data_IF_713755983120
#
_entry.id   IF_713755983120
#
_cell.length_a   1.000
_cell.length_b   1.000
_cell.length_c   1.000
_cell.angle_alpha   90.00
_cell.angle_beta   90.00
_cell.angle_gamma   90.00
#
_symmetry.space_group_name_H-M   'P 1'
#
loop_
_entity.id
_entity.type
_entity.pdbx_description
1 polymer ?
#
# COMPACT_ATOMS: atom_id res chain seq x y z
N UNK A 1 -25.10 -16.93 3.65
CA UNK A 1 -26.45 -15.91 3.12
C UNK A 1 -27.48 -16.74 2.82
N UNK A 2 -29.33 -16.73 3.65
CA UNK A 2 -30.12 -17.46 3.60
C UNK A 2 -31.11 -16.84 2.47
N UNK A 3 -31.80 -17.96 1.68
CA UNK A 3 -33.18 -17.45 0.86
C UNK A 3 -33.83 -18.00 2.20
N UNK A 4 -35.07 -16.81 2.97
CA UNK A 4 -35.87 -16.83 3.34
C UNK A 4 -37.64 -17.34 2.77
N UNK A 5 -37.66 -16.96 1.39
CA UNK A 5 -38.61 -16.81 0.13
C UNK A 5 -38.83 -18.27 0.15
N UNK A 6 -40.35 -18.24 -0.38
CA UNK A 6 -40.75 -20.23 -0.68
C UNK A 6 -40.55 -20.09 -2.24
N UNK A 7 -39.45 -19.59 -3.04
CA UNK A 7 -39.05 -19.84 -4.65
C UNK A 7 -37.46 -19.66 -4.60
N UNK A 8 -37.07 -19.93 -5.59
CA UNK A 8 -35.79 -19.90 -6.37
C UNK A 8 -35.77 -18.34 -6.35
N UNK A 9 -34.52 -18.33 -6.01
CA UNK A 9 -33.69 -16.45 -6.36
C UNK A 9 -32.96 -16.82 -7.01
N UNK A 10 -32.66 -15.45 -8.00
CA UNK A 10 -31.08 -14.70 -8.36
C UNK A 10 -31.26 -13.62 -7.80
N UNK A 11 -30.28 -13.76 -6.77
CA UNK A 11 -29.63 -12.63 -5.73
C UNK A 11 -28.12 -11.85 -7.04
N UNK A 12 -28.51 -10.56 -6.91
CA UNK A 12 -27.61 -9.87 -7.23
C UNK A 12 -26.78 -8.83 -5.98
N UNK A 13 -25.75 -8.71 -5.83
CA UNK A 13 -25.02 -8.26 -4.87
C UNK A 13 -23.94 -7.08 -5.14
N UNK A 14 -24.08 -6.64 -4.92
CA UNK A 14 -22.83 -5.31 -4.83
C UNK A 14 -21.59 -5.06 -3.73
N UNK A 15 -20.37 -4.80 -3.85
CA UNK A 15 -19.01 -4.85 -3.30
C UNK A 15 -18.73 -3.23 -3.09
N UNK A 16 -18.74 -2.72 -2.23
CA UNK A 16 -18.46 -1.16 -2.63
C UNK A 16 -17.06 -0.46 -2.66
N UNK A 17 -16.50 -0.31 -4.22
CA UNK A 17 -15.23 0.25 -4.10
C UNK A 17 -15.23 1.52 -3.82
N UNK A 18 -14.59 1.94 -2.82
CA UNK A 18 -14.32 3.33 -2.08
C UNK A 18 -13.12 3.97 -3.31
N UNK A 19 -13.20 5.16 -3.68
CA UNK A 19 -12.41 6.33 -4.12
C UNK A 19 -11.31 6.15 -3.25
N UNK A 20 -9.96 6.10 -3.32
CA UNK A 20 -8.90 5.91 -3.00
C UNK A 20 -8.61 7.40 -3.59
N UNK A 21 -8.49 8.40 -3.00
CA UNK A 21 -8.52 9.87 -3.16
C UNK A 21 -7.05 10.47 -4.06
N UNK A 22 -7.16 10.51 -5.60
CA UNK A 22 -6.26 11.48 -6.16
C UNK A 22 -7.04 12.34 -6.71
N UNK A 23 -6.28 13.40 -5.65
CA UNK A 23 -6.84 14.81 -5.75
C UNK A 23 -6.91 15.36 -7.43
N UNK A 24 -8.19 15.82 -7.21
CA UNK A 24 -8.83 15.99 -8.42
C UNK A 24 -8.61 17.73 -8.87
N UNK A 25 -8.04 18.56 -8.21
CA UNK A 25 -7.15 19.63 -8.50
C UNK A 25 -5.71 19.68 -9.35
N UNK A 26 -5.85 19.83 -10.50
CA UNK A 26 -5.30 20.31 -11.73
C UNK A 26 -4.10 21.57 -11.78
N UNK A 27 -3.92 22.16 -10.68
CA UNK A 27 -2.95 23.02 -10.04
C UNK A 27 -2.04 22.63 -8.80
N UNK A 28 -1.96 21.72 -7.88
CA UNK A 28 -1.22 21.01 -6.81
C UNK A 28 -0.29 19.75 -7.07
N UNK A 29 0.71 19.28 -6.68
CA UNK A 29 1.42 18.48 -7.03
C UNK A 29 0.99 17.26 -7.17
N UNK A 30 1.64 16.01 -8.05
CA UNK A 30 0.56 14.93 -8.66
C UNK A 30 0.54 14.35 -7.72
N UNK A 31 -1.36 13.92 -8.38
CA UNK A 31 -2.41 12.69 -7.73
C UNK A 31 -1.80 11.66 -8.39
N UNK A 32 -1.53 10.49 -7.30
CA UNK A 32 -1.21 9.43 -7.44
C UNK A 32 -1.48 8.37 -8.71
N UNK A 33 -2.13 8.45 -9.46
CA UNK A 33 -3.00 7.61 -10.02
C UNK A 33 -3.19 8.40 -11.56
N UNK A 34 -3.08 9.78 -11.93
CA UNK A 34 -3.08 9.60 -13.51
C UNK A 34 -2.05 8.84 -14.08
N UNK A 35 -2.97 8.39 -14.82
CA UNK A 35 -2.15 7.56 -16.39
C UNK A 35 -1.96 8.48 -17.34
N UNK A 36 -0.73 8.51 -17.98
CA UNK A 36 -0.57 9.36 -19.17
C UNK A 36 -1.86 9.80 -19.44
N UNK A 37 -2.28 11.02 -19.89
CA UNK A 37 -3.36 11.61 -20.46
C UNK A 37 -2.90 11.44 -21.89
N UNK A 38 -3.80 10.51 -22.94
CA UNK A 38 -3.77 9.51 -24.03
C UNK A 38 -3.73 11.18 -25.43
N UNK A 39 -3.75 12.54 -24.72
CA UNK A 39 -3.81 13.41 -25.48
C UNK A 39 -2.43 14.33 -25.60
N UNK A 40 -1.50 13.54 -24.65
CA UNK A 40 -0.22 14.09 -24.52
C UNK A 40 0.74 14.07 -25.90
N UNK A 41 0.46 13.53 -26.97
CA UNK A 41 0.91 13.44 -28.37
C UNK A 41 0.16 14.43 -29.47
N UNK A 42 0.25 15.84 -29.06
CA UNK A 42 0.38 16.31 -30.44
C UNK A 42 1.56 17.51 -30.22
N UNK A 43 2.55 16.91 -31.05
CA UNK A 43 3.62 18.47 -30.69
C UNK A 43 5.12 18.06 -32.13
N UNK A 44 4.91 16.85 -33.11
CA UNK A 44 5.65 16.56 -33.97
C UNK A 44 5.52 16.71 -35.12
N UNK A 45 5.09 17.32 -36.15
CA UNK A 45 4.77 17.25 -37.69
C UNK A 45 5.84 16.25 -38.21
N UNK A 46 5.66 14.89 -38.48
CA UNK A 46 6.71 14.63 -39.75
C UNK A 46 5.62 14.21 -40.74
N UNK A 47 5.75 14.86 -42.23
CA UNK A 47 4.78 14.24 -43.67
C UNK A 47 5.60 13.43 -43.95
N UNK A 48 5.04 12.30 -43.62
CA UNK A 48 5.34 10.99 -45.20
C UNK A 48 3.56 10.36 -45.65
N UNK A 49 3.89 10.72 -47.09
CA UNK A 49 3.05 10.07 -48.26
C UNK A 49 3.06 9.48 -48.52
N UNK A 50 1.76 8.56 -48.23
CA UNK A 50 1.41 7.05 -48.59
C UNK A 50 1.74 6.33 -49.65
N UNK A 51 0.99 4.85 -50.24
CA UNK A 51 1.10 4.38 -51.00
C UNK A 51 -0.19 3.04 -50.96
N UNK A 52 -1.31 2.61 -51.80
CA UNK A 52 -1.94 1.81 -51.53
C UNK A 52 -1.65 0.58 -51.01
N UNK A 53 -2.84 -0.95 -50.62
CA UNK A 53 -2.90 -2.02 -51.40
C UNK A 53 -3.48 -3.10 -50.31
N UNK A 54 -5.05 -3.18 -51.09
CA UNK A 54 -5.14 -4.66 -50.85
C UNK A 54 -5.95 -5.47 -50.01
N UNK A 55 -7.30 -5.95 -50.28
CA UNK A 55 -8.25 -6.56 -49.51
C UNK A 55 -7.91 -8.17 -49.69
N UNK A 56 -8.39 -8.63 -48.17
CA UNK A 56 -8.65 -9.86 -47.88
C UNK A 56 -9.69 -10.13 -46.85
N UNK A 57 -11.15 -10.61 -47.25
CA UNK A 57 -12.10 -11.51 -46.36
C UNK A 57 -11.44 -12.61 -45.85
N UNK A 58 -11.87 -12.62 -44.60
CA UNK A 58 -11.91 -14.33 -44.11
C UNK A 58 -13.25 -14.27 -42.60
N UNK A 59 -14.03 -15.22 -43.13
CA UNK A 59 -15.04 -15.95 -41.86
C UNK A 59 -14.75 -15.85 -40.24
N UNK A 60 -15.76 -15.75 -39.79
CA UNK A 60 -15.50 -15.62 -38.17
C UNK A 60 -15.40 -16.96 -36.94
N UNK A 61 -14.33 -17.61 -36.84
CA UNK A 61 -14.36 -18.25 -36.13
C UNK A 61 -14.46 -17.98 -34.78
N UNK A 62 -14.92 -18.66 -33.75
CA UNK A 62 -15.53 -18.33 -32.21
C UNK A 62 -14.15 -19.02 -31.55
N UNK A 63 -13.42 -18.28 -31.38
CA UNK A 63 -12.48 -18.82 -29.93
C UNK A 63 -12.97 -17.28 -28.80
N UNK A 64 -12.84 -17.54 -27.69
CA UNK A 64 -13.17 -17.08 -26.94
C UNK A 64 -11.39 -16.34 -26.60
N UNK A 65 -11.44 -15.30 -27.09
CA UNK A 65 -10.28 -13.93 -26.89
C UNK A 65 -10.57 -13.49 -25.27
N UNK A 66 -9.80 -14.39 -24.55
CA UNK A 66 -9.29 -13.33 -23.48
C UNK A 66 -8.10 -12.62 -23.83
N UNK A 67 -8.21 -11.47 -24.87
CA UNK A 67 -7.22 -10.54 -24.75
C UNK A 67 -7.71 -9.06 -25.09
N UNK A 68 -6.69 -8.42 -24.12
CA UNK A 68 -6.24 -6.98 -24.33
C UNK A 68 -6.63 -6.24 -22.62
N UNK A 69 -5.70 -5.72 -22.56
CA UNK A 69 -5.25 -4.79 -21.35
C UNK A 69 -6.58 -3.93 -21.39
N UNK A 70 -7.58 -4.31 -21.17
CA UNK A 70 -8.67 -3.15 -19.76
C UNK A 70 -7.92 -2.11 -19.13
N UNK A 71 -7.78 -0.68 -19.30
CA UNK A 71 -7.30 -0.26 -18.25
C UNK A 71 -8.35 -0.63 -16.70
N UNK A 72 -7.70 -1.08 -16.13
CA UNK A 72 -8.16 -1.43 -14.85
C UNK A 72 -8.69 0.23 -14.60
N UNK A 73 -10.17 0.80 -14.24
CA UNK A 73 -10.41 1.74 -13.72
C UNK A 73 -9.43 2.19 -12.28
N UNK A 74 -8.83 3.27 -12.30
CA UNK A 74 -8.40 3.52 -10.74
C UNK A 74 -9.36 3.19 -9.48
N UNK A 75 -10.60 3.61 -9.89
CA UNK A 75 -11.25 2.82 -8.99
C UNK A 75 -10.99 0.94 -8.07
N UNK A 76 -10.65 0.05 -8.98
CA UNK A 76 -10.14 -1.09 -8.78
C UNK A 76 -8.78 -1.20 -7.72
N UNK A 77 -8.24 -0.08 -7.73
CA UNK A 77 -6.94 0.11 -6.47
C UNK A 77 -7.32 0.09 -4.98
N UNK A 78 -8.58 0.71 -4.57
CA UNK A 78 -9.25 0.21 -3.65
C UNK A 78 -9.63 -1.68 -3.15
N UNK A 79 -9.74 -2.62 -4.58
CA UNK A 79 -10.05 -4.05 -4.17
C UNK A 79 -9.08 -4.48 -5.26
N UNK A 80 -8.19 -4.68 -4.73
CA UNK A 80 -6.69 -5.64 -5.69
C UNK A 80 -7.28 -6.53 -5.60
N UNK A 81 -6.89 -7.33 -6.56
CA UNK A 81 -6.99 -9.17 -6.68
C UNK A 81 -8.58 -9.24 -6.02
N UNK A 82 -9.72 -8.90 -6.55
CA UNK A 82 -10.77 -8.87 -5.62
C UNK A 82 -11.71 -10.45 -6.32
N UNK A 83 -11.76 -11.08 -5.29
CA UNK A 83 -12.52 -12.44 -5.12
C UNK A 83 -13.13 -12.82 -4.44
N UNK A 84 -14.29 -13.63 -4.87
CA UNK A 84 -15.63 -13.74 -4.35
C UNK A 84 -15.52 -15.17 -4.44
N UNK A 85 -15.99 -15.59 -3.66
CA UNK A 85 -16.25 -17.50 -3.82
C UNK A 85 -17.99 -17.48 -3.03
N UNK A 86 -18.48 -18.69 -3.71
CA UNK A 86 -19.56 -19.29 -3.12
C UNK A 86 -19.35 -20.82 -2.96
N UNK A 87 -19.67 -21.40 -1.56
CA UNK A 87 -20.04 -22.98 -1.50
C UNK A 87 -17.91 -22.93 -2.01
N UNK A 88 -17.19 -22.50 -1.44
CA UNK A 88 -15.72 -22.70 -1.81
C UNK A 88 -15.49 -22.03 -3.82
N UNK A 89 -16.29 -21.60 -4.34
CA UNK A 89 -16.23 -22.11 -5.69
C UNK A 89 -16.05 -20.06 -6.01
N UNK A 90 -14.98 -20.17 -7.17
CA UNK A 90 -14.98 -18.46 -7.37
C UNK A 90 -16.11 -18.38 -8.41
N UNK A 91 -16.68 -17.21 -8.17
CA UNK A 91 -17.34 -16.12 -8.94
C UNK A 91 -17.05 -15.30 -9.60
N UNK A 92 -17.92 -15.02 -10.75
CA UNK A 92 -17.38 -13.69 -11.99
C UNK A 92 -17.95 -12.70 -11.02
N UNK A 93 -17.29 -11.18 -11.37
CA UNK A 93 -17.58 -10.40 -10.37
C UNK A 93 -17.79 -8.90 -11.53
N UNK A 94 -18.55 -8.01 -12.08
CA UNK A 94 -18.46 -7.11 -13.21
C UNK A 94 -18.65 -5.57 -12.15
N UNK A 95 -17.61 -5.00 -12.68
CA UNK A 95 -17.38 -3.63 -12.01
C UNK A 95 -18.07 -2.53 -12.46
N UNK A 96 -19.38 -1.97 -11.99
CA UNK A 96 -20.57 -1.01 -12.31
C UNK A 96 -19.83 0.49 -11.66
N UNK A 97 -20.39 1.22 -12.04
CA UNK A 97 -19.74 2.67 -11.90
C UNK A 97 -20.82 3.47 -11.34
N UNK A 98 -20.55 4.04 -10.20
CA UNK A 98 -21.49 5.01 -9.24
C UNK A 98 -22.28 5.93 -10.31
N UNK A 99 -23.25 5.90 -10.50
CA UNK A 99 -24.12 7.21 -11.06
C UNK A 99 -25.19 7.85 -10.23
N UNK A 100 -25.56 7.75 -9.03
CA UNK A 100 -26.33 8.61 -8.21
C UNK A 100 -25.80 10.07 -8.17
N UNK A 101 -26.09 10.67 -8.63
CA UNK A 101 -25.39 12.12 -9.05
C UNK A 101 -25.32 12.82 -7.99
N UNK A 102 -24.51 14.08 -8.13
CA UNK A 102 -23.50 14.85 -6.91
C UNK A 102 -24.61 15.36 -5.69
N UNK A 103 -25.72 14.97 -5.54
CA UNK A 103 -26.27 15.41 -4.46
C UNK A 103 -26.59 14.46 -3.46
N UNK A 104 -26.45 13.24 -4.22
CA UNK A 104 -26.80 12.45 -2.87
C UNK A 104 -25.54 11.58 -2.27
N UNK A 105 -24.94 12.48 -0.61
CA UNK A 105 -23.85 12.23 -0.15
C UNK A 105 -24.07 11.25 0.67
N UNK A 106 -24.64 10.27 0.69
CA UNK A 106 -24.82 9.12 1.81
C UNK A 106 -23.51 8.16 1.02
N UNK A 107 -23.16 8.54 -0.40
CA UNK A 107 -22.34 7.53 -1.45
C UNK A 107 -20.98 8.18 -1.64
N UNK A 108 -20.98 9.29 -0.70
CA UNK A 108 -19.27 10.20 -1.19
C UNK A 108 -18.28 9.28 -0.75
N UNK A 109 -17.29 9.64 -1.85
CA UNK A 109 -15.83 8.61 -2.17
C UNK A 109 -16.17 7.71 -2.47
N UNK A 110 -17.55 7.09 -3.41
CA UNK A 110 -17.93 5.68 -3.80
C UNK A 110 -17.60 6.21 -5.16
N UNK A 111 -16.46 5.10 -5.47
CA UNK A 111 -16.71 5.05 -7.23
C UNK A 111 -17.33 4.05 -7.78
N UNK A 112 -17.80 2.82 -7.40
CA UNK A 112 -18.51 1.88 -7.93
C UNK A 112 -18.68 1.05 -7.00
N UNK A 113 -19.52 -0.13 -7.76
CA UNK A 113 -19.51 -1.89 -7.20
C UNK A 113 -18.98 -2.66 -8.11
N UNK A 114 -18.47 -3.56 -7.04
CA UNK A 114 -18.30 -4.71 -7.98
C UNK A 114 -19.51 -5.82 -7.56
N UNK A 115 -19.90 -6.16 -8.97
CA UNK A 115 -20.94 -6.56 -9.01
C UNK A 115 -21.22 -8.47 -9.26
N UNK A 116 -22.11 -9.07 -8.55
CA UNK A 116 -21.62 -10.71 -8.47
C UNK A 116 -23.49 -11.40 -8.34
N UNK A 117 -23.16 -12.32 -9.08
CA UNK A 117 -24.95 -13.46 -9.34
C UNK A 117 -24.78 -14.37 -8.28
N UNK A 118 -25.91 -14.18 -7.53
CA UNK A 118 -25.88 -15.73 -7.15
C UNK A 118 -27.14 -16.52 -7.12
N UNK A 119 -27.36 -17.63 -7.43
CA UNK A 119 -28.85 -18.30 -7.36
C UNK A 119 -29.25 -19.17 -5.51
N UNK A 120 -29.71 -18.77 -5.70
CA UNK A 120 -30.63 -19.58 -4.02
C UNK A 120 -31.81 -20.64 -4.49
N UNK A 121 -31.64 -21.70 -4.05
CA UNK A 121 -32.62 -22.70 -3.80
C UNK A 121 -33.21 -22.32 -2.65
N UNK A 122 -34.71 -22.73 -2.79
CA UNK A 122 -35.99 -22.29 -1.30
C UNK A 122 -35.26 -22.96 -0.24
N UNK A 123 -35.16 -21.96 1.11
CA UNK A 123 -34.34 -22.40 1.96
C UNK A 123 -33.38 -22.36 2.58
N UNK A 124 -32.33 -22.58 1.13
CA UNK A 124 -30.96 -22.46 1.06
C UNK A 124 -30.11 -21.80 1.45
N UNK A 125 -28.93 -22.08 2.08
CA UNK A 125 -28.11 -20.90 2.63
C UNK A 125 -26.48 -21.46 2.21
N UNK A 126 -26.21 -20.18 2.19
CA UNK A 126 -24.60 -20.20 1.00
C UNK A 126 -23.53 -19.71 1.78
N UNK A 127 -22.46 -20.54 1.51
CA UNK A 127 -21.27 -19.78 2.37
C UNK A 127 -20.62 -18.92 1.29
N UNK A 128 -20.17 -17.25 1.42
CA UNK A 128 -19.83 -16.33 0.89
C UNK A 128 -18.55 -15.85 1.05
N UNK A 129 -17.60 -15.99 0.38
CA UNK A 129 -16.53 -15.20 0.95
C UNK A 129 -16.03 -13.85 -0.49
N UNK A 130 -15.39 -12.93 0.26
CA UNK A 130 -15.16 -12.13 -0.47
C UNK A 130 -13.93 -11.19 0.28
N UNK A 131 -12.45 -11.37 -0.34
CA UNK A 131 -11.28 -11.15 -0.54
C UNK A 131 -10.72 -10.22 -1.40
N UNK A 132 -9.88 -9.59 -1.10
CA UNK A 132 -9.43 -7.95 -1.64
C UNK A 132 -8.58 -7.35 -1.04
N UNK A 133 -7.17 -7.00 -1.70
CA UNK A 133 -6.52 -6.32 -0.98
C UNK A 133 -6.62 -4.27 -1.29
N UNK A 134 -6.29 -3.63 -0.18
CA UNK A 134 -6.72 -2.31 -0.30
C UNK A 134 -5.55 -1.20 0.08
N UNK A 135 -5.17 -0.47 -1.25
CA UNK A 135 -4.71 0.61 -0.83
C UNK A 135 -5.32 1.59 0.24
N UNK A 136 -4.45 1.98 1.77
CA UNK A 136 -4.81 3.07 2.02
C UNK A 136 -5.49 4.40 1.22
N UNK A 137 -6.10 5.26 1.34
CA UNK A 137 -6.12 6.57 1.36
C UNK A 137 -5.14 7.47 1.84
N UNK A 138 -4.72 8.21 1.41
CA UNK A 138 -3.65 8.91 1.99
C UNK A 138 -3.49 10.01 0.71
N UNK A 139 -2.87 11.31 1.08
CA UNK A 139 -2.19 12.28 0.34
C UNK A 139 -0.78 12.79 0.35
N UNK A 140 0.06 12.83 -0.50
CA UNK A 140 1.32 13.60 -0.33
C UNK A 140 1.21 14.99 -1.42
N UNK A 141 1.72 15.88 -0.27
CA UNK A 141 1.77 17.12 -0.88
C UNK A 141 3.60 17.12 -0.85
N UNK A 142 4.39 18.06 -1.52
CA UNK A 142 5.61 18.36 -1.71
C UNK A 142 5.87 20.01 -1.48
N UNK A 143 6.44 20.45 -0.78
CA UNK A 143 6.78 21.84 -1.00
C UNK A 143 8.67 22.37 -0.51
N UNK A 144 9.01 22.27 -1.70
CA UNK A 144 10.60 22.58 -2.05
C UNK A 144 11.43 20.94 -1.21
N UNK A 145 11.95 21.19 -0.21
CA UNK A 145 12.46 19.80 0.38
C UNK A 145 12.12 19.29 0.91
N UNK A 146 10.64 19.39 1.51
CA UNK A 146 9.44 19.02 2.33
C UNK A 146 8.23 18.59 2.30
N UNK A 147 8.23 17.53 2.40
CA UNK A 147 7.23 16.72 2.35
C UNK A 147 6.06 16.43 3.18
N UNK A 148 4.71 16.57 3.19
CA UNK A 148 3.55 15.97 3.81
C UNK A 148 2.88 15.26 3.57
N UNK A 149 2.70 14.13 4.50
CA UNK A 149 1.70 12.74 4.24
C UNK A 149 0.72 12.84 5.13
N UNK A 150 -0.82 13.21 4.23
CA UNK A 150 -2.01 13.13 5.25
C UNK A 150 -2.21 11.60 5.92
N UNK A 151 -2.81 11.59 6.81
CA UNK A 151 -3.06 9.74 7.33
C UNK A 151 -3.11 9.42 6.44
N UNK A 152 -3.02 7.67 6.91
CA UNK A 152 -3.29 6.36 6.05
C UNK A 152 -5.12 6.13 6.60
N UNK A 153 -6.06 6.40 5.85
CA UNK A 153 -7.63 6.09 6.23
C UNK A 153 -7.31 4.55 5.34
N UNK A 154 -8.43 3.58 5.87
CA UNK A 154 -9.30 2.16 5.43
C UNK A 154 -10.72 2.62 5.14
N UNK A 155 -11.69 2.60 4.30
CA UNK A 155 -13.07 2.72 5.33
C UNK A 155 -13.92 1.12 4.57
N UNK A 156 -14.89 0.89 5.21
CA UNK A 156 -15.69 -0.20 4.82
C UNK A 156 -17.19 0.26 5.19
N UNK A 157 -17.98 0.19 3.95
CA UNK A 157 -19.47 0.32 4.05
C UNK A 157 -20.49 -0.94 4.82
N UNK A 158 -20.89 -1.30 6.06
CA UNK A 158 -21.42 -1.75 6.57
C UNK A 158 -22.77 -1.83 6.35
N UNK A 159 -22.88 -0.37 6.29
CA UNK A 159 -24.60 0.03 6.02
C UNK A 159 -24.79 -0.60 4.88
N UNK A 160 -24.29 -1.20 3.35
CA UNK A 160 -24.85 -1.40 2.68
C UNK A 160 -25.43 -2.84 2.52
N UNK A 161 -25.39 -3.59 3.97
CA UNK A 161 -26.29 -4.88 4.41
C UNK A 161 -27.15 -4.33 4.79
N UNK A 162 -27.55 -2.96 4.77
CA UNK A 162 -29.01 -2.91 5.26
C UNK A 162 -30.35 -3.39 3.79
N UNK A 163 -30.08 -3.49 2.85
CA UNK A 163 -30.66 -4.01 2.04
C UNK A 163 -30.76 -5.43 1.97
N UNK A 164 -30.43 -5.99 2.78
CA UNK A 164 -30.94 -7.24 3.13
C UNK A 164 -32.19 -7.09 4.16
N UNK A 165 -32.79 -8.16 4.09
CA UNK A 165 -33.97 -8.72 4.65
C UNK A 165 -33.67 -9.26 5.87
N UNK A 166 -33.77 -7.98 7.03
CA UNK A 166 -33.60 -8.46 8.47
C UNK A 166 -31.92 -8.04 8.83
N UNK A 167 -31.83 -8.00 10.26
CA UNK A 167 -30.89 -7.98 10.58
C UNK A 167 -29.50 -9.08 10.73
N UNK A 168 -28.33 -8.37 10.63
CA UNK A 168 -27.35 -9.28 10.03
C UNK A 168 -27.42 -10.01 11.69
N UNK A 169 -27.55 -11.21 11.73
CA UNK A 169 -27.84 -11.78 12.83
C UNK A 169 -26.28 -12.78 14.35
N UNK A 170 -25.49 -13.03 13.53
CA UNK A 170 -24.16 -12.47 14.31
C UNK A 170 -23.03 -12.31 13.70
N UNK A 171 -21.86 -12.07 14.49
CA UNK A 171 -20.77 -11.29 13.43
C UNK A 171 -19.24 -10.77 14.54
N UNK A 172 -18.59 -10.53 13.97
CA UNK A 172 -17.62 -9.86 14.15
C UNK A 172 -16.54 -9.75 13.64
N UNK A 173 -16.23 -8.36 13.21
CA UNK A 173 -15.11 -7.38 12.73
C UNK A 173 -13.77 -7.41 14.09
N UNK A 174 -12.61 -7.81 13.17
CA UNK A 174 -11.04 -7.66 13.78
C UNK A 174 -10.70 -7.02 12.44
N UNK A 175 -10.11 -5.88 13.60
CA UNK A 175 -8.56 -5.20 13.32
C UNK A 175 -7.39 -5.55 13.99
N UNK A 176 -6.48 -6.03 13.21
CA UNK A 176 -5.39 -6.88 12.98
C UNK A 176 -4.06 -6.09 12.31
N UNK A 177 -3.51 -4.75 13.14
CA UNK A 177 -2.13 -4.06 12.35
C UNK A 177 -1.12 -5.12 12.17
N UNK A 178 -0.67 -5.50 11.07
CA UNK A 178 0.07 -6.44 10.38
C UNK A 178 1.04 -5.25 9.49
N UNK A 179 2.56 -4.73 10.92
CA UNK A 179 2.94 -4.58 10.46
C UNK A 179 3.15 -3.02 10.66
N UNK A 180 1.83 -2.67 11.24
CA UNK A 180 1.92 -1.32 11.49
C UNK A 180 1.99 -1.19 13.07
N UNK A 181 2.55 0.22 13.49
CA UNK A 181 2.61 0.43 14.98
C UNK A 181 1.03 0.42 15.83
N UNK A 182 0.93 -0.63 16.59
CA UNK A 182 -0.58 -0.67 17.23
C UNK A 182 -1.48 0.74 17.90
N UNK A 183 0.15 1.57 18.60
CA UNK A 183 -0.39 2.82 19.15
C UNK A 183 -0.81 3.54 17.93
N UNK A 184 -0.43 3.84 17.01
CA UNK A 184 -0.91 4.64 15.51
C UNK A 184 -2.02 4.48 15.14
N UNK A 185 -3.19 3.39 15.41
CA UNK A 185 -4.15 2.72 14.90
C UNK A 185 -5.11 3.19 15.90
N UNK A 186 -6.43 4.45 14.92
CA UNK A 186 -7.23 5.04 15.58
C UNK A 186 -9.09 4.29 14.99
N UNK A 187 -9.28 4.36 15.27
CA UNK A 187 -11.20 3.45 14.79
C UNK A 187 -11.80 4.85 14.76
N UNK A 188 -12.05 5.72 13.80
CA UNK A 188 -12.79 7.12 13.94
C UNK A 188 -14.21 6.28 13.97
N UNK A 189 -14.46 5.87 13.00
CA UNK A 189 -16.13 4.80 12.97
C UNK A 189 -16.04 4.00 13.04
N UNK A 190 -17.29 2.52 13.92
CA UNK A 190 -17.83 3.27 14.30
C UNK A 190 -17.66 3.48 15.94
N UNK A 191 -17.84 4.99 16.13
CA UNK A 191 -17.51 4.97 17.88
C UNK A 191 -18.41 4.35 19.11
N UNK A 192 -17.37 3.85 20.31
CA UNK A 192 -17.32 2.98 21.34
C UNK A 192 -17.97 1.37 20.53
N UNK A 193 -17.69 0.80 19.38
CA UNK A 193 -18.34 -0.11 18.82
C UNK A 193 -17.00 -1.72 19.47
N UNK A 194 -15.68 -0.74 19.25
CA UNK A 194 -14.38 -1.37 18.96
C UNK A 194 -14.09 -1.47 20.46
N UNK A 195 -13.72 -2.97 20.76
CA UNK A 195 -12.71 -2.82 22.28
C UNK A 195 -11.23 -3.24 21.54
N UNK A 196 -10.74 -2.76 22.35
CA UNK A 196 -9.00 -3.35 22.58
C UNK A 196 -8.74 -4.78 23.38
N UNK A 197 -8.21 -5.39 22.64
CA UNK A 197 -7.22 -6.90 22.67
C UNK A 197 -5.99 -7.19 22.54
N UNK A 198 -5.13 -6.33 23.18
CA UNK A 198 -3.82 -6.01 23.16
C UNK A 198 -3.51 -5.33 21.76
N UNK A 199 -3.02 -5.90 20.97
CA UNK A 199 -2.70 -4.97 19.19
C UNK A 199 -3.60 -5.27 18.61
N UNK A 200 -4.90 -5.64 18.99
CA UNK A 200 -6.11 -5.83 17.71
C UNK A 200 -7.40 -5.13 18.40
N UNK A 201 -8.11 -4.92 17.59
CA UNK A 201 -9.71 -4.26 17.54
C UNK A 201 -10.61 -5.27 17.64
N UNK A 202 -11.76 -5.40 17.90
CA UNK A 202 -12.63 -6.51 17.97
C UNK A 202 -14.07 -5.49 18.40
N UNK A 203 -14.63 -6.21 17.25
CA UNK A 203 -16.03 -5.52 17.52
C UNK A 203 -16.83 -7.05 17.83
N UNK A 204 -17.61 -7.53 18.58
CA UNK A 204 -18.68 -8.70 18.34
C UNK A 204 -20.05 -8.04 18.26
N UNK A 205 -21.11 -8.66 17.60
CA UNK A 205 -22.54 -8.09 17.52
C UNK A 205 -23.63 -9.39 16.99
N UNK A 206 -24.64 -9.13 17.99
CA UNK A 206 -25.88 -10.11 17.17
C UNK A 206 -27.16 -9.11 16.86
N UNK A 207 -27.43 -9.38 15.90
CA UNK A 207 -28.81 -8.71 15.28
C UNK A 207 -28.57 -7.26 14.81
N UNK A 208 -26.87 -7.43 14.28
CA UNK A 208 -27.39 -5.71 13.86
C UNK A 208 -28.15 -5.40 12.77
N UNK A 209 -28.89 -4.22 12.83
CA UNK A 209 -28.84 -3.58 11.75
C UNK A 209 -27.78 -2.24 11.15
N UNK A 210 -27.86 -2.40 10.18
CA UNK A 210 -26.59 -1.83 9.90
C UNK A 210 -27.01 -0.32 9.46
N UNK A 211 -26.40 0.84 10.18
CA UNK A 211 -26.32 2.41 9.57
C UNK A 211 -25.45 2.77 9.08
N UNK A 212 -25.64 4.29 8.57
CA UNK A 212 -24.47 4.98 8.30
C UNK A 212 -23.40 4.94 9.36
N UNK A 213 -23.88 4.94 10.39
CA UNK A 213 -22.96 5.04 12.31
C UNK A 213 -22.36 3.61 12.64
N UNK A 214 -22.65 2.32 11.90
CA UNK A 214 -21.80 1.66 11.65
C UNK A 214 -21.29 1.28 10.74
N UNK A 215 -20.72 2.02 9.55
CA UNK A 215 -19.69 2.01 8.90
C UNK A 215 -18.39 2.30 9.73
N UNK A 216 -17.50 1.57 8.80
CA UNK A 216 -16.25 1.50 9.62
C UNK A 216 -15.30 2.94 9.18
N UNK A 217 -14.42 3.27 9.56
CA UNK A 217 -13.10 4.36 9.16
C UNK A 217 -12.10 3.92 10.39
N UNK A 218 -11.37 3.50 9.54
CA UNK A 218 -10.00 3.14 10.65
C UNK A 218 -8.99 4.23 10.03
N UNK A 219 -8.17 4.92 10.99
CA UNK A 219 -6.72 5.87 10.68
C UNK A 219 -5.72 4.25 11.01
N UNK A 220 -4.95 3.81 9.82
CA UNK A 220 -4.09 2.54 9.82
C UNK A 220 -2.86 3.96 10.23
N UNK A 221 -2.21 5.09 10.05
CA UNK A 221 -1.54 5.40 10.41
C UNK A 221 -1.67 6.94 10.51
N UNK A 222 -0.78 8.28 11.25
CA UNK A 222 -1.20 9.08 11.25
C UNK A 222 -0.32 10.11 10.19
N UNK A 223 -1.04 11.08 10.09
CA UNK A 223 -0.23 12.33 9.32
C UNK A 223 1.17 12.72 9.80
N UNK A 224 2.08 12.29 8.34
CA UNK A 224 3.65 12.85 8.88
C UNK A 224 3.70 14.14 7.75
N UNK A 225 4.98 15.15 8.31
CA UNK A 225 5.80 15.85 8.17
C UNK A 225 7.11 15.51 8.19
N UNK A 226 7.74 15.97 6.90
CA UNK A 226 8.96 15.30 7.01
C UNK A 226 9.68 16.83 6.40
N UNK A 227 10.87 16.77 6.92
CA UNK A 227 11.63 18.16 7.21
C UNK A 227 13.19 17.99 6.53
N UNK A 228 13.67 18.27 5.43
CA UNK A 228 15.30 17.87 5.51
C UNK A 228 16.02 18.76 6.71
N UNK A 229 16.75 18.69 7.26
CA UNK A 229 17.96 19.25 8.00
C UNK A 229 19.17 19.71 7.25
N UNK A 230 19.78 18.58 6.59
CA UNK A 230 21.04 18.05 6.11
C UNK A 230 20.78 16.99 4.85
N UNK A 231 21.42 17.49 3.79
CA UNK A 231 21.64 16.35 2.57
C UNK A 231 22.98 16.97 1.77
N UNK A 232 24.19 15.62 2.03
CA UNK A 232 25.41 15.14 1.25
C UNK A 232 25.28 14.74 0.74
N UNK A 233 26.54 13.95 -0.17
CA UNK A 233 26.40 12.98 -1.41
C UNK A 233 26.58 11.65 -0.81
N UNK A 234 27.20 11.89 0.80
CA UNK A 234 27.14 10.71 1.69
C UNK A 234 26.50 10.38 3.01
N UNK A 235 25.56 11.23 3.00
CA UNK A 235 24.47 11.27 3.88
C UNK A 235 23.65 12.21 4.02
N UNK A 236 22.03 11.52 4.42
CA UNK A 236 20.69 12.24 4.42
C UNK A 236 20.38 12.27 6.27
N UNK A 237 19.57 13.37 6.51
CA UNK A 237 19.31 13.59 7.96
C UNK A 237 17.89 14.44 7.56
N UNK A 238 16.97 13.96 8.29
CA UNK A 238 15.55 14.63 8.10
C UNK A 238 15.29 14.84 9.84
N UNK A 239 14.04 15.71 9.80
CA UNK A 239 13.25 15.31 11.35
C UNK A 239 11.56 14.97 10.27
N UNK A 240 11.08 13.82 11.36
CA UNK A 240 9.89 13.83 10.44
C UNK A 240 9.13 14.13 12.16
N UNK A 241 8.09 14.58 11.77
CA UNK A 241 6.93 14.54 12.75
C UNK A 241 5.67 13.56 11.94
N UNK A 242 5.32 12.73 12.97
CA UNK A 242 4.56 11.77 13.00
C UNK A 242 2.92 11.77 14.11
N UNK A 243 2.15 12.03 13.55
CA UNK A 243 0.90 13.33 14.44
C UNK A 243 2.04 13.85 15.60
N UNK A 244 1.61 13.54 16.48
CA UNK A 244 1.98 14.78 17.60
C UNK A 244 3.82 13.92 18.02
N UNK A 245 4.46 13.15 17.36
CA UNK A 245 5.78 12.25 18.18
C UNK A 245 6.64 13.01 16.88
N UNK A 246 8.02 13.20 17.60
CA UNK A 246 8.89 13.81 16.57
C UNK A 246 10.13 12.75 16.21
N UNK A 247 10.99 12.57 15.19
CA UNK A 247 11.95 11.62 15.31
C UNK A 247 13.06 12.23 14.00
N UNK A 248 14.22 12.28 14.12
CA UNK A 248 15.52 12.67 13.44
C UNK A 248 15.40 10.94 12.70
N UNK A 249 15.83 11.41 11.59
CA UNK A 249 15.45 10.32 10.34
C UNK A 249 16.95 10.11 9.71
N UNK A 250 17.86 9.63 9.68
CA UNK A 250 19.40 9.42 9.30
C UNK A 250 20.32 8.03 9.11
N UNK A 251 21.17 8.37 8.31
CA UNK A 251 21.93 7.18 7.91
C UNK A 251 23.15 7.39 8.18
N UNK A 252 23.21 8.05 9.54
CA UNK A 252 24.77 8.21 9.93
C UNK A 252 25.33 6.69 10.86
N UNK A 253 25.70 5.90 9.65
CA UNK A 253 26.30 4.61 10.59
C UNK A 253 27.51 4.38 9.78
N UNK A 254 27.75 3.38 9.85
CA UNK A 254 29.15 2.56 9.47
C UNK A 254 27.93 1.15 8.42
N UNK A 255 27.89 0.63 7.29
CA UNK A 255 27.47 -0.52 6.58
C UNK A 255 28.45 -1.37 6.40
N UNK A 256 27.67 -2.81 6.32
CA UNK A 256 28.60 -3.69 5.27
C UNK A 256 27.83 -4.82 5.10
N UNK A 257 27.74 -5.33 3.99
CA UNK A 257 27.10 -6.25 3.61
C UNK A 257 27.63 -7.69 3.05
N UNK A 258 26.64 -8.66 3.50
CA UNK A 258 26.88 -10.25 2.96
C UNK A 258 27.47 -10.14 1.03
N UNK A 259 26.95 -9.40 0.28
CA UNK A 259 27.84 -9.35 -0.89
C UNK A 259 27.55 -8.04 -1.46
N UNK A 260 28.01 -7.62 -2.80
CA UNK A 260 28.05 -6.52 -3.66
C UNK A 260 28.03 -6.59 -4.90
N UNK A 261 27.56 -6.36 -5.63
CA UNK A 261 27.81 -6.36 -6.98
C UNK A 261 27.71 -5.18 -8.36
N UNK A 262 28.18 -5.32 -9.49
CA UNK A 262 27.88 -4.26 -10.35
C UNK A 262 26.92 -4.23 -11.11
N UNK A 263 26.21 -3.29 -11.55
CA UNK A 263 25.16 -4.06 -12.40
C UNK A 263 24.93 -3.11 -13.16
N UNK A 264 24.88 -3.15 -14.61
CA UNK A 264 24.96 -1.66 -15.78
C UNK A 264 25.63 -1.23 -15.34
N UNK A 265 27.38 -0.90 -15.03
CA UNK A 265 28.11 0.07 -14.94
C UNK A 265 27.43 0.60 -13.57
N UNK A 266 26.48 0.81 -12.99
CA UNK A 266 26.17 1.10 -11.32
C UNK A 266 26.96 0.31 -10.22
N UNK A 267 27.97 0.61 -9.49
CA UNK A 267 28.17 0.23 -8.08
C UNK A 267 26.57 -0.15 -7.33
N UNK A 268 26.58 -1.86 -6.80
CA UNK A 268 25.74 -1.82 -5.65
C UNK A 268 26.63 -1.64 -4.55
N UNK A 269 27.25 -0.74 -4.12
CA UNK A 269 28.10 -0.95 -2.63
C UNK A 269 26.75 -0.67 -2.08
N UNK A 270 27.31 -1.19 -0.58
CA UNK A 270 26.50 -1.29 0.57
C UNK A 270 26.35 0.53 0.62
N UNK A 271 27.56 1.08 1.17
CA UNK A 271 28.08 2.42 1.11
C UNK A 271 26.90 3.51 0.90
N UNK A 272 26.11 3.14 -0.29
CA UNK A 272 24.79 3.78 -1.48
C UNK A 272 23.64 3.72 -0.71
N UNK A 273 23.22 2.93 0.14
CA UNK A 273 22.07 2.97 1.16
C UNK A 273 22.01 4.24 1.95
N UNK A 274 23.16 4.88 2.10
CA UNK A 274 23.57 6.09 2.92
C UNK A 274 22.81 7.60 2.48
N UNK A 275 22.65 7.38 1.23
CA UNK A 275 22.55 8.33 -0.05
C UNK A 275 20.61 7.90 -0.65
N UNK A 276 20.91 8.57 -1.63
CA UNK A 276 19.79 8.11 -3.00
C UNK A 276 20.56 7.17 -3.75
N UNK A 277 21.60 6.54 -3.34
CA UNK A 277 22.28 4.85 -4.40
C UNK A 277 20.88 3.76 -3.64
N UNK A 278 21.52 2.97 -4.59
CA UNK A 278 21.00 1.66 -4.06
C UNK A 278 22.35 0.81 -3.95
N UNK A 279 22.14 -0.60 -3.25
CA UNK A 279 22.91 -1.76 -2.91
C UNK A 279 21.79 -2.83 -3.89
N UNK A 280 23.32 -3.66 -4.22
CA UNK A 280 22.79 -5.03 -4.99
C UNK A 280 23.17 -5.54 -4.62
N UNK A 281 23.09 -6.62 -4.18
CA UNK A 281 23.60 -8.14 -3.60
C UNK A 281 24.32 -9.29 -4.88
N UNK A 282 25.32 -10.05 -4.79
CA UNK A 282 25.67 -10.28 -5.37
C UNK A 282 24.74 -11.82 -6.03
N UNK A 283 23.49 -12.37 -4.59
CA UNK A 283 22.87 -13.03 -4.71
C UNK A 283 21.17 -12.86 -4.93
N UNK A 284 20.61 -13.82 -5.03
CA UNK A 284 19.08 -13.50 -5.31
C UNK A 284 18.08 -13.48 -4.19
N UNK A 285 19.04 -12.63 -3.17
CA UNK A 285 18.40 -11.89 -2.01
C UNK A 285 17.83 -13.21 -0.78
N UNK A 286 17.78 -13.93 -0.90
CA UNK A 286 17.87 -15.07 0.34
C UNK A 286 19.14 -15.25 0.76
N UNK A 287 19.34 -15.08 2.12
CA UNK A 287 20.04 -14.90 3.21
C UNK A 287 21.32 -14.15 3.13
N UNK A 288 21.16 -13.08 1.96
CA UNK A 288 21.64 -12.12 1.90
C UNK A 288 21.15 -10.86 3.52
N UNK A 289 22.18 -9.97 3.58
CA UNK A 289 22.02 -9.33 5.07
C UNK A 289 23.18 -8.13 4.82
N UNK A 290 22.32 -7.15 5.82
CA UNK A 290 23.39 -5.85 5.90
C UNK A 290 23.84 -5.43 7.02
N UNK A 291 24.57 -5.54 7.62
CA UNK A 291 24.80 -5.35 8.91
C UNK A 291 25.22 -3.43 9.39
N UNK A 292 24.43 -2.93 10.42
CA UNK A 292 24.76 -1.14 10.48
C UNK A 292 25.08 -1.11 11.84
N UNK A 293 26.34 -0.40 11.80
CA UNK A 293 26.77 0.04 13.04
C UNK A 293 26.32 1.36 13.42
N UNK A 294 25.69 2.29 14.27
CA UNK A 294 25.46 3.57 13.89
C UNK A 294 26.39 4.26 14.88
N UNK A 295 26.94 5.66 14.66
CA UNK A 295 28.14 6.26 15.00
C UNK A 295 27.81 6.57 16.58
N UNK A 296 26.41 6.80 16.82
CA UNK A 296 26.29 6.95 18.31
C UNK A 296 24.93 5.83 18.78
N UNK A 297 25.14 5.44 19.68
CA UNK A 297 24.52 4.63 20.00
C UNK A 297 23.23 5.53 20.66
N UNK A 298 22.62 4.51 20.36
CA UNK A 298 20.62 5.41 21.05
C UNK A 298 19.30 4.15 20.56
N UNK A 299 18.48 4.48 21.20
CA UNK A 299 17.51 3.94 21.05
C UNK A 299 16.48 3.95 19.56
N UNK A 300 16.32 3.26 19.08
CA UNK A 300 16.14 3.31 17.52
C UNK A 300 14.54 2.94 17.57
N UNK A 301 13.51 3.69 17.48
CA UNK A 301 12.27 3.32 17.48
C UNK A 301 11.38 2.84 15.69
N UNK A 302 12.47 2.93 15.03
CA UNK A 302 11.97 2.82 13.51
C UNK A 302 12.85 2.48 12.72
N UNK A 303 12.96 1.67 11.36
CA UNK A 303 13.54 1.33 10.35
C UNK A 303 12.75 1.60 9.26
N UNK A 304 13.91 2.12 8.21
CA UNK A 304 13.05 2.12 6.98
C UNK A 304 13.97 2.03 5.66
N UNK A 305 13.55 2.00 4.60
CA UNK A 305 14.32 1.85 3.83
C UNK A 305 12.89 1.34 2.25
N UNK A 306 13.79 1.60 0.89
CA UNK A 306 13.22 1.45 -0.34
C UNK A 306 13.47 0.48 -0.49
N UNK A 307 13.34 0.59 -2.38
CA UNK A 307 13.74 -0.34 -3.51
C UNK A 307 14.19 0.21 -4.59
N UNK A 308 15.10 -0.53 -5.01
CA UNK A 308 15.27 -0.04 -6.66
C UNK A 308 14.62 0.53 -7.21
N UNK A 309 14.57 1.47 -7.91
CA UNK A 309 13.24 2.13 -8.92
C UNK A 309 13.51 3.72 -9.58
N UNK A 310 12.96 3.72 -10.67
CA UNK A 310 12.91 5.03 -11.25
C UNK A 310 11.41 5.98 -11.29
N UNK A 311 11.61 7.29 -10.56
CA UNK A 311 10.10 7.57 -10.52
C UNK A 311 9.49 7.55 -11.86
N UNK A 312 8.17 7.50 -11.29
CA UNK A 312 7.52 7.71 -13.17
C UNK A 312 7.56 5.98 -14.01
N UNK A 313 8.32 5.16 -13.75
CA UNK A 313 8.63 3.86 -14.10
C UNK A 313 8.03 2.84 -13.45
N UNK A 314 6.91 2.48 -13.45
CA UNK A 314 6.39 1.50 -12.64
C UNK A 314 6.92 0.00 -12.40
N UNK A 315 7.46 -0.35 -13.99
CA UNK A 315 7.61 -1.71 -14.41
C UNK A 315 9.63 -1.53 -13.81
N UNK A 316 10.11 -0.57 -13.63
CA UNK A 316 11.11 -0.35 -13.06
C UNK A 316 11.22 -0.85 -11.62
N UNK A 317 10.08 -0.75 -10.40
CA UNK A 317 10.35 -1.39 -9.67
C UNK A 317 10.10 -2.78 -8.90
N UNK A 318 9.62 -3.70 -10.29
CA UNK A 318 9.98 -4.87 -10.42
C UNK A 318 11.03 -5.63 -11.28
N UNK A 319 12.01 -4.27 -11.14
CA UNK A 319 13.20 -4.83 -12.50
C UNK A 319 13.84 -6.13 -11.21
N UNK A 320 14.19 -5.87 -10.14
CA UNK A 320 15.25 -6.63 -9.19
C UNK A 320 13.89 -7.21 -8.03
N UNK A 321 14.70 -8.23 -7.42
CA UNK A 321 14.14 -9.02 -6.17
C UNK A 321 14.22 -7.71 -5.15
N UNK A 322 12.97 -7.54 -4.32
CA UNK A 322 12.72 -6.70 -3.04
C UNK A 322 12.58 -7.48 -1.95
N UNK A 323 13.34 -7.74 -0.70
CA UNK A 323 12.42 -8.21 0.13
C UNK A 323 11.14 -8.56 0.69
N UNK A 324 10.78 -9.88 0.70
CA UNK A 324 9.36 -10.06 1.19
C UNK A 324 9.35 -10.30 2.89
N UNK A 325 10.56 -11.11 3.34
CA UNK A 325 10.20 -11.27 4.38
C UNK A 325 11.60 -11.11 5.21
N UNK A 326 11.52 -10.16 6.33
CA UNK A 326 12.86 -9.50 7.11
C UNK A 326 13.01 -9.71 8.23
N UNK A 327 14.49 -10.33 8.64
CA UNK A 327 14.93 -10.71 10.28
C UNK A 327 15.65 -9.19 10.71
N UNK A 328 15.12 -8.36 11.41
CA UNK A 328 15.76 -7.38 12.00
C UNK A 328 16.57 -7.98 13.32
N UNK A 329 18.01 -7.75 13.66
CA UNK A 329 18.82 -8.03 15.28
C UNK A 329 19.03 -7.03 15.37
N UNK A 330 18.66 -7.04 16.85
CA UNK A 330 18.83 -5.37 17.35
C UNK A 330 20.32 -6.43 18.77
N UNK A 331 21.44 -5.60 18.82
CA UNK A 331 22.49 -5.73 19.49
C UNK A 331 22.74 -7.23 19.74
N UNK A 332 22.46 -8.23 19.11
CA UNK A 332 22.44 -9.77 18.83
C UNK A 332 21.29 -10.40 20.11
N UNK A 333 20.57 -9.37 20.71
CA UNK A 333 20.15 -9.90 21.82
C UNK A 333 18.61 -9.80 21.24
N UNK A 334 17.75 -8.98 20.43
CA UNK A 334 16.07 -8.92 19.86
C UNK A 334 15.90 -9.20 18.48
N UNK A 335 15.46 -9.78 18.42
CA UNK A 335 14.73 -10.07 16.63
C UNK A 335 13.70 -10.13 16.64
N UNK A 336 13.35 -9.24 15.60
CA UNK A 336 11.75 -8.81 15.38
C UNK A 336 11.98 -9.19 13.64
N UNK A 337 11.06 -9.76 13.30
CA UNK A 337 10.48 -10.57 11.65
C UNK A 337 9.18 -9.75 11.26
N UNK A 338 9.78 -8.76 10.16
CA UNK A 338 8.70 -8.23 9.45
C UNK A 338 7.94 -8.52 7.97
N UNK A 339 7.37 -8.72 7.17
CA UNK A 339 6.65 -8.96 6.29
C UNK A 339 6.59 -7.53 5.43
N UNK A 340 6.99 -7.71 4.32
CA UNK A 340 7.61 -6.45 3.29
C UNK A 340 6.37 -6.47 2.26
N UNK A 341 5.78 -5.73 2.11
CA UNK A 341 4.35 -5.88 1.01
C UNK A 341 4.94 -5.57 -0.37
N UNK A 342 4.84 -6.19 -1.54
CA UNK A 342 5.34 -5.99 -3.16
C UNK A 342 4.25 -4.95 -3.58
N UNK A 343 4.74 -3.86 -3.05
CA UNK A 343 4.30 -2.66 -3.41
C UNK A 343 4.99 -1.31 -3.68
N UNK A 344 4.97 -0.89 -5.36
CA UNK A 344 5.87 -0.33 -5.66
C UNK A 344 5.55 1.39 -4.98
N UNK A 345 6.56 1.57 -4.37
CA UNK A 345 6.82 3.20 -3.69
C UNK A 345 6.16 3.89 -4.18
N UNK A 346 5.17 4.52 -4.10
CA UNK A 346 4.41 5.83 -5.01
C UNK A 346 5.42 6.92 -5.21
N UNK A 347 6.16 7.03 -4.26
CA UNK A 347 6.72 8.26 -4.44
C UNK A 347 8.28 8.22 -3.87
N UNK A 348 9.27 7.55 -3.43
CA UNK A 348 10.19 7.15 -3.30
C UNK A 348 10.61 7.80 -1.65
N UNK A 349 9.61 8.10 -0.90
CA UNK A 349 9.60 8.48 0.28
C UNK A 349 10.22 7.71 0.98
N UNK A 350 10.99 8.23 1.81
CA UNK A 350 11.80 7.06 3.05
C UNK A 350 10.81 6.51 4.00
N UNK A 351 9.74 6.56 3.69
CA UNK A 351 8.77 6.48 5.16
C UNK A 351 7.35 5.04 4.12
N UNK A 352 7.65 5.13 2.96
CA UNK A 352 7.00 3.85 2.67
C UNK A 352 7.26 2.43 3.04
N UNK A 353 8.03 2.58 3.42
CA UNK A 353 8.59 1.11 4.29
C UNK A 353 8.89 0.91 5.72
N UNK A 354 8.56 2.11 6.73
CA UNK A 354 8.78 2.17 8.04
C UNK A 354 8.29 0.95 8.53
N UNK A 355 9.17 0.17 9.69
CA UNK A 355 9.07 -0.81 10.35
C UNK A 355 9.53 0.03 11.86
N UNK A 356 8.68 -0.22 12.23
CA UNK A 356 8.38 0.32 14.38
C UNK A 356 9.10 -0.61 14.81
N UNK A 357 9.97 -0.04 15.97
CA UNK A 357 10.69 -1.45 16.80
C UNK A 357 10.21 -0.80 18.17
N UNK A 358 9.49 -1.74 18.22
CA UNK A 358 8.57 -1.65 19.82
C UNK A 358 9.35 -2.64 21.04
N UNK A 359 8.76 -2.10 21.95
CA UNK A 359 9.24 -2.29 23.30
C UNK A 359 11.36 -2.40 23.04
N UNK A 360 11.62 -2.18 22.10
CA UNK A 360 13.24 -1.74 22.46
C UNK A 360 13.74 -0.74 23.05
N UNK A 361 14.09 -0.47 23.77
CA UNK A 361 14.26 1.17 24.69
C UNK A 361 15.78 1.08 24.74
N UNK A 362 16.68 -0.26 24.61
CA UNK A 362 18.00 -0.44 24.96
C UNK A 362 18.88 0.66 23.38
N UNK A 363 19.88 1.64 23.99
CA UNK A 363 20.95 1.85 22.89
C UNK A 363 21.42 0.78 21.88
N UNK A 364 21.18 0.59 21.01
CA UNK A 364 21.42 0.56 19.55
C UNK A 364 22.77 0.57 19.35
N UNK A 365 23.66 -0.73 19.25
CA UNK A 365 25.46 -0.77 18.74
C UNK A 365 25.39 -1.21 17.24
N UNK A 366 25.04 -2.43 17.40
CA UNK A 366 24.85 -3.06 16.16
C UNK A 366 23.23 -3.54 15.55
N UNK A 367 23.03 -3.08 14.81
CA UNK A 367 21.84 -3.89 14.14
C UNK A 367 22.06 -4.71 12.51
N UNK A 368 21.19 -5.55 12.14
CA UNK A 368 21.57 -6.76 11.20
C UNK A 368 20.53 -7.15 10.41
N UNK A 369 20.03 -6.40 9.57
CA UNK A 369 19.07 -7.06 8.60
C UNK A 369 19.01 -8.30 7.70
N UNK A 370 18.21 -9.40 8.17
CA UNK A 370 18.48 -10.80 7.12
C UNK A 370 17.80 -10.75 6.28
N UNK A 371 17.73 -11.04 4.92
CA UNK A 371 16.37 -11.09 4.00
C UNK A 371 16.26 -12.92 3.94
N UNK A 372 15.28 -13.21 4.40
CA UNK A 372 15.10 -14.46 4.18
C UNK A 372 13.89 -15.22 3.16
N UNK A 373 13.17 -14.12 2.89
CA UNK A 373 11.96 -14.12 1.38
C UNK A 373 12.35 -13.26 0.31
N UNK A 374 11.97 -12.98 -1.10
CA UNK A 374 12.26 -12.23 -2.00
C UNK A 374 10.73 -12.32 -2.86
N UNK A 375 10.36 -11.40 -2.99
CA UNK A 375 9.59 -11.13 -3.87
C UNK A 375 10.52 -11.30 -5.58
N UNK A 376 10.74 -11.94 -6.38
CA UNK A 376 11.28 -11.95 -7.65
C UNK A 376 11.35 -10.99 -8.62
N UNK A 377 12.45 -10.51 -8.70
CA UNK A 377 12.41 -9.58 -10.00
C UNK A 377 12.14 -10.60 -11.23
N UNK A 378 11.49 -9.43 -12.07
CA UNK A 378 10.92 -9.55 -13.39
C UNK A 378 12.64 -10.09 -14.38
N UNK A 379 13.29 -8.90 -14.63
CA UNK A 379 13.97 -9.41 -15.26
C UNK A 379 16.03 -9.74 -14.58
N UNK A 380 15.83 -9.23 -13.37
CA UNK A 380 17.10 -9.57 -12.50
C UNK A 380 17.25 -10.11 -11.11
N UNK A 381 17.50 -11.11 -10.81
CA UNK A 381 17.26 -12.45 -9.77
C UNK A 381 17.80 -11.20 -8.61
N UNK A 382 18.89 -9.57 -8.41
CA UNK A 382 19.60 -9.65 -7.56
C UNK A 382 18.71 -8.82 -6.80
N UNK A 383 18.51 -8.68 -5.58
CA UNK A 383 18.08 -8.34 -4.11
C UNK A 383 18.69 -6.55 -4.77
N UNK A 384 17.81 -5.47 -4.42
CA UNK A 384 18.17 -4.57 -4.62
C UNK A 384 17.18 -3.38 -3.56
N UNK A 385 18.51 -2.70 -2.48
CA UNK A 385 17.88 -1.91 -1.54
C UNK A 385 18.26 -0.61 -1.88
N UNK A 386 17.57 0.29 -1.37
CA UNK A 386 17.41 2.09 -1.52
C UNK A 386 17.20 2.87 0.04
N UNK A 387 18.15 3.69 0.14
CA UNK A 387 18.34 4.22 1.51
C UNK A 387 17.33 3.91 2.54
N UNK A 388 18.71 3.06 3.46
CA UNK A 388 18.07 2.80 4.55
C UNK A 388 18.38 3.23 5.76
N UNK A 389 17.30 3.84 6.59
CA UNK A 389 17.78 5.18 8.05
C UNK A 389 16.92 4.43 8.75
N UNK A 390 17.53 5.20 9.96
CA UNK A 390 17.20 4.71 11.09
C UNK A 390 16.66 5.83 12.08
N UNK A 391 15.49 5.69 12.87
CA UNK A 391 14.82 6.60 13.36
C UNK A 391 15.04 6.02 14.88
N UNK A 392 15.01 7.76 15.38
CA UNK A 392 15.64 8.05 16.71
C UNK A 392 14.30 9.29 17.30
N UNK A 393 13.74 8.72 17.72
CA UNK A 393 12.39 9.03 18.67
C UNK A 393 13.53 10.77 19.45
N UNK A 394 12.25 12.03 19.55
CA UNK A 394 12.57 13.42 19.57
C UNK A 394 11.92 13.68 21.22
N UNK A 395 12.66 14.39 21.94
CA UNK A 395 12.15 14.51 23.37
C UNK A 395 11.33 15.47 23.47
N UNK A 396 11.81 16.51 22.29
CA UNK A 396 10.98 18.12 21.84
C UNK A 396 10.99 17.83 20.35
N UNK A 397 10.33 18.85 19.98
CA UNK A 397 10.35 19.66 18.70
C UNK A 397 11.49 20.21 18.56
N UNK A 398 12.21 19.60 17.08
CA UNK A 398 13.54 20.62 16.80
C UNK A 398 13.68 21.64 16.43
N UNK A 399 14.47 22.20 16.22
CA UNK A 399 14.54 23.77 15.52
C UNK A 399 14.78 23.54 14.29
N UNK A 400 13.68 23.91 12.88
CA UNK A 400 13.89 23.40 12.10
C UNK A 400 14.64 24.65 11.03
N UNK A 401 15.82 24.71 10.10
CA UNK A 401 16.12 25.59 9.60
C UNK A 401 14.99 25.86 8.53
N UNK A 402 15.04 27.53 8.11
CA UNK A 402 14.24 27.72 6.96
C UNK A 402 14.56 26.55 5.82
N UNK A 403 13.50 27.06 4.89
CA UNK A 403 13.61 26.03 3.61
C UNK A 403 14.13 26.88 2.97
N UNK A 404 15.26 26.17 1.90
CA UNK A 404 15.85 26.88 1.05
C UNK A 404 14.74 26.85 -0.69
#
# INVERSE_FOLDING_TARGET
>A
MQNLTPSRLKVVFGFPVEEVTARKDTSGPASWAALPDKDAESGSGIKKKGFFGVFKKSLPSKQAENSASEIRPNALLYCQDYVVTVDGLQTGSVFESEDRGPEDHRFENLTGWLVSEIDFAKGEVKDVEIGFESLYSRSVAFVSDNSTMDRSSFAYRLSTAACWAGPIGKGRILLEPAGIDPEEVRVIKPVNRFRREGEKWVWDFEELMPTLDDDILVEAQPDVSVYMDEATDDSLSFYSKRGTRWSMVHSNYKIKASSEEIVDSTTGAAENLKSWGSWISAGAGEGEWIELTPLVPKPISAISFGFKGTYGKPESFTEYSRPKRVVLELNEERKITFDVPDLGSSFGTPDDFRFAIVDYKKPVSTLRMRFEEVWSGVSKSHLALRMVQLHVDLEKEPNLKPNR
#
